data_IF_977024956263
#
_entry.id   IF_977024956263
#
_cell.length_a   1.000
_cell.length_b   1.000
_cell.length_c   1.000
_cell.angle_alpha   90.00
_cell.angle_beta   90.00
_cell.angle_gamma   90.00
#
_symmetry.space_group_name_H-M   'P 1'
#
loop_
_entity.id
_entity.type
_entity.pdbx_description
1 polymer ?
#
# COMPACT_ATOMS: atom_id res chain seq x y z
N UNK A 1 -19.47 16.41 -5.03
CA UNK A 1 -17.98 16.91 -4.36
C UNK A 1 -17.54 15.27 -4.40
N UNK A 2 -16.16 15.30 -4.70
CA UNK A 2 -15.27 14.16 -4.84
C UNK A 2 -15.23 14.11 -3.35
N UNK A 3 -15.30 13.03 -2.36
CA UNK A 3 -14.76 12.92 -0.67
C UNK A 3 -13.41 13.01 -0.87
N UNK A 4 -13.03 13.28 -0.36
CA UNK A 4 -11.35 13.57 0.06
C UNK A 4 -10.85 11.82 0.09
N UNK A 5 -10.52 11.56 -1.25
CA UNK A 5 -9.41 10.25 -1.14
C UNK A 5 -8.71 9.86 0.05
N UNK A 6 -8.15 10.68 0.80
CA UNK A 6 -7.44 10.17 1.96
C UNK A 6 -8.27 10.44 3.15
N UNK A 7 -9.17 10.40 3.25
CA UNK A 7 -10.33 10.82 4.88
C UNK A 7 -10.18 9.49 5.49
N UNK A 8 -10.05 9.44 6.62
CA UNK A 8 -9.46 7.77 7.50
C UNK A 8 -8.21 6.91 6.99
N UNK A 9 -7.53 7.69 6.12
CA UNK A 9 -6.57 7.08 5.74
C UNK A 9 -5.28 7.20 6.91
N UNK A 10 -4.84 6.48 7.42
CA UNK A 10 -3.86 6.30 8.22
C UNK A 10 -2.38 6.92 7.86
N UNK A 11 -1.45 7.17 9.05
CA UNK A 11 0.06 6.90 8.34
C UNK A 11 0.43 6.15 8.66
N UNK A 12 0.30 5.19 7.98
CA UNK A 12 0.86 3.51 7.90
C UNK A 12 1.33 2.97 6.72
N UNK A 13 1.52 1.88 6.97
CA UNK A 13 2.27 0.84 5.78
C UNK A 13 1.26 0.47 4.61
N UNK A 14 0.59 0.22 3.39
CA UNK A 14 -0.43 -0.05 2.63
C UNK A 14 0.40 -0.68 1.91
N UNK A 15 -0.42 -1.89 1.43
CA UNK A 15 0.11 -3.22 0.54
C UNK A 15 -0.23 -2.36 -0.52
N UNK A 16 0.72 -2.42 -1.93
CA UNK A 16 0.60 -2.57 -3.38
C UNK A 16 0.58 -4.09 -3.92
N UNK A 17 -0.06 -4.07 -4.92
CA UNK A 17 0.02 -5.27 -5.42
C UNK A 17 1.09 -5.63 -6.54
N UNK A 18 2.32 -5.38 -6.67
CA UNK A 18 3.64 -5.71 -6.95
C UNK A 18 4.68 -6.20 -5.63
N UNK A 19 4.97 -7.39 -7.11
CA UNK A 19 6.05 -8.52 -6.30
C UNK A 19 7.11 -7.99 -6.46
N UNK A 20 8.14 -8.08 -5.36
CA UNK A 20 9.38 -7.91 -5.34
C UNK A 20 10.17 -8.46 -6.66
N UNK A 21 10.73 -8.26 -7.59
CA UNK A 21 11.41 -8.85 -9.03
C UNK A 21 12.62 -10.06 -8.52
N UNK A 22 13.27 -8.96 -7.43
CA UNK A 22 14.73 -9.54 -7.17
C UNK A 22 14.21 -10.92 -6.49
N UNK A 23 13.38 -10.69 -5.16
CA UNK A 23 13.10 -11.55 -4.32
C UNK A 23 11.14 -11.80 -4.06
N UNK A 24 10.90 -13.10 -4.71
CA UNK A 24 9.34 -12.88 -4.98
C UNK A 24 8.70 -12.88 -3.64
N UNK A 25 9.15 -13.46 -2.37
CA UNK A 25 8.88 -14.00 -1.17
C UNK A 25 8.22 -12.31 -0.83
N UNK A 26 9.19 -11.51 -1.24
CA UNK A 26 8.78 -9.58 -0.74
C UNK A 26 7.51 -9.37 -1.88
N UNK A 27 6.64 -8.10 -1.61
CA UNK A 27 5.95 -7.44 -2.35
C UNK A 27 6.70 -5.65 -1.84
N UNK A 28 6.12 -4.62 -2.35
CA UNK A 28 6.08 -3.21 -2.30
C UNK A 28 5.07 -3.27 -1.27
N UNK A 29 5.53 -2.05 -0.85
CA UNK A 29 3.92 -1.16 0.09
C UNK A 29 4.10 0.63 0.28
N UNK A 30 3.28 1.20 -0.08
CA UNK A 30 3.12 2.73 0.35
C UNK A 30 3.27 3.00 1.88
N UNK A 31 4.35 4.13 2.40
CA UNK A 31 4.25 4.15 3.32
C UNK A 31 3.92 5.85 4.03
N UNK A 32 3.00 6.00 4.52
CA UNK A 32 2.35 7.28 4.47
C UNK A 32 2.88 7.81 5.31
N UNK A 33 3.73 7.53 6.18
CA UNK A 33 4.02 8.85 7.31
C UNK A 33 5.69 9.11 6.84
N UNK A 34 6.25 8.13 6.06
CA UNK A 34 7.64 9.26 5.60
C UNK A 34 7.31 9.21 4.09
N UNK A 35 6.29 8.32 3.36
CA UNK A 35 6.05 9.23 1.87
C UNK A 35 7.13 8.09 0.96
N UNK A 36 7.73 7.61 1.81
CA UNK A 36 8.89 6.28 0.77
C UNK A 36 8.18 4.98 0.05
N UNK A 37 8.25 4.24 -0.73
CA UNK A 37 7.70 2.81 -1.57
C UNK A 37 8.98 1.80 -1.13
N UNK A 38 9.01 1.19 0.02
CA UNK A 38 9.41 0.18 0.76
C UNK A 38 8.81 -0.92 0.16
N UNK A 39 9.90 -2.01 0.44
CA UNK A 39 9.39 -3.59 0.42
C UNK A 39 9.52 -4.33 1.79
N UNK A 40 9.01 -5.68 1.67
CA UNK A 40 8.49 -6.38 2.93
C UNK A 40 7.91 -7.75 2.51
N UNK A 41 8.05 -8.54 3.90
CA UNK A 41 7.88 -9.95 3.53
C UNK A 41 6.42 -10.02 3.22
N UNK A 42 5.84 -11.25 2.51
CA UNK A 42 4.32 -10.87 2.23
C UNK A 42 3.55 -11.58 2.73
N UNK A 43 4.38 -12.22 4.41
CA UNK A 43 3.70 -12.72 5.42
C UNK A 43 3.72 -11.49 6.66
N UNK A 44 4.34 -10.33 6.14
CA UNK A 44 3.66 -8.87 7.31
C UNK A 44 2.38 -8.84 6.81
N UNK A 45 1.83 -7.93 8.24
CA UNK A 45 0.84 -7.47 8.32
C UNK A 45 0.58 -5.67 8.16
N UNK A 46 0.20 -5.36 7.29
CA UNK A 46 -0.04 -4.33 6.37
C UNK A 46 -1.50 -3.26 6.22
N UNK A 47 -1.34 -2.68 6.06
CA UNK A 47 -3.36 -2.41 5.75
C UNK A 47 -3.23 -2.13 4.26
N UNK A 48 -4.63 -2.70 4.06
CA UNK A 48 -5.19 -2.42 2.51
C UNK A 48 -6.16 -1.03 2.08
N UNK A 49 -5.45 -0.51 1.02
CA UNK A 49 -6.59 0.41 0.36
C UNK A 49 -7.66 0.14 -0.62
N UNK A 50 -8.54 -0.37 -0.21
CA UNK A 50 -9.74 -0.33 -1.56
C UNK A 50 -9.73 0.55 -2.79
N UNK A 51 -9.39 0.50 -3.61
CA UNK A 51 -9.77 1.44 -4.82
C UNK A 51 -10.83 0.57 -5.54
N UNK A 52 -11.49 1.76 -5.55
CA UNK A 52 -12.95 1.68 -6.82
C UNK A 52 -12.16 1.64 -7.62
N UNK A 53 -12.85 0.37 -8.99
CA UNK A 53 -12.69 0.20 -10.37
C UNK A 53 -13.47 1.73 -10.89
N UNK A 54 -12.86 2.09 -11.93
CA UNK A 54 -14.01 3.09 -12.93
C UNK A 54 -14.10 2.10 -14.08
N UNK A 55 -15.67 2.33 -14.29
CA UNK A 55 -15.88 2.14 -15.45
C UNK A 55 -15.21 3.21 -16.76
#
# INVERSE_FOLDING_TARGET
>A
TEGNAFSGVLHAGYWSSTTLAVETSNAWYVYFYAGDVPHTGKTATLYVWPVRGGE
#
